data_IF_657275547927
#
_entry.id   IF_657275547927
#
_cell.length_a   1.000
_cell.length_b   1.000
_cell.length_c   1.000
_cell.angle_alpha   90.00
_cell.angle_beta   90.00
_cell.angle_gamma   90.00
#
_symmetry.space_group_name_H-M   'P 1'
#
loop_
_entity.id
_entity.type
_entity.pdbx_description
1 polymer ?
#
# COMPACT_ATOMS: atom_id res chain seq x y z
N UNK A 1 7.57 -12.62 17.21
CA UNK A 1 8.67 -12.62 15.92
C UNK A 1 9.88 -14.00 15.97
N UNK A 2 10.08 -14.24 17.82
CA UNK A 2 10.73 -15.13 18.30
C UNK A 2 10.44 -16.72 18.12
N UNK A 3 8.60 -16.92 17.61
CA UNK A 3 8.75 -18.21 17.42
C UNK A 3 8.40 -18.16 16.26
N UNK A 4 9.59 -17.92 15.22
CA UNK A 4 9.78 -17.84 13.55
C UNK A 4 11.23 -18.75 13.49
N UNK A 5 11.28 -20.14 13.37
CA UNK A 5 11.89 -20.99 13.31
C UNK A 5 12.92 -20.77 11.93
N UNK A 6 13.08 -19.73 10.97
CA UNK A 6 13.74 -19.44 10.25
C UNK A 6 13.27 -20.27 8.62
N UNK A 7 12.49 -21.46 8.77
CA UNK A 7 12.45 -22.91 7.92
C UNK A 7 11.96 -22.36 6.31
N UNK A 8 11.76 -20.83 5.78
CA UNK A 8 11.71 -20.53 4.28
C UNK A 8 10.40 -20.51 3.88
N UNK A 9 9.47 -21.60 4.56
CA UNK A 9 8.28 -21.49 3.53
C UNK A 9 7.61 -20.14 3.00
N UNK A 10 8.01 -19.19 3.78
CA UNK A 10 7.42 -17.66 3.35
C UNK A 10 8.00 -17.32 2.20
N UNK A 11 8.93 -17.24 2.07
CA UNK A 11 10.29 -17.01 0.92
C UNK A 11 9.60 -18.16 -0.21
N UNK A 12 9.62 -19.45 -0.33
CA UNK A 12 9.09 -20.11 -1.37
C UNK A 12 8.05 -20.02 -1.96
N UNK A 13 6.76 -19.66 -0.84
CA UNK A 13 5.73 -19.16 -1.36
C UNK A 13 4.99 -17.39 -1.26
N UNK A 14 6.13 -17.18 -1.20
CA UNK A 14 6.06 -16.00 -2.20
C UNK A 14 5.68 -15.60 -3.52
N UNK A 15 4.65 -15.03 -4.53
CA UNK A 15 4.91 -15.22 -6.10
C UNK A 15 5.67 -13.81 -6.43
N UNK A 16 5.48 -13.29 -5.38
CA UNK A 16 6.54 -11.93 -5.71
C UNK A 16 8.17 -12.15 -5.08
N UNK A 17 8.49 -13.17 -4.81
CA UNK A 17 9.09 -13.18 -4.40
C UNK A 17 11.19 -12.77 -5.04
N UNK A 18 10.67 -12.60 -6.25
CA UNK A 18 11.46 -12.38 -7.31
C UNK A 18 12.41 -11.20 -7.34
N UNK A 19 11.27 -9.99 -7.34
CA UNK A 19 11.29 -8.62 -7.27
C UNK A 19 11.76 -7.69 -5.83
N UNK A 20 12.02 -9.10 -4.93
CA UNK A 20 12.02 -8.53 -3.35
C UNK A 20 13.30 -8.70 -3.05
N UNK A 21 14.00 -7.83 -2.86
CA UNK A 21 15.62 -7.78 -2.48
C UNK A 21 15.89 -8.65 -1.72
N UNK A 22 14.68 -9.01 -0.63
CA UNK A 22 14.87 -10.08 0.73
C UNK A 22 13.71 -10.80 0.57
N UNK A 23 13.99 -12.37 0.56
CA UNK A 23 12.59 -12.64 0.68
C UNK A 23 12.32 -12.53 2.09
N UNK A 24 10.97 -13.01 3.02
CA UNK A 24 10.11 -12.44 4.08
C UNK A 24 10.87 -13.24 5.25
N UNK A 25 11.87 -14.61 5.02
CA UNK A 25 12.87 -15.18 5.73
C UNK A 25 14.19 -13.89 6.36
N UNK A 26 14.41 -13.69 4.85
CA UNK A 26 15.60 -12.87 4.97
C UNK A 26 15.35 -11.88 6.17
N UNK A 27 14.30 -11.22 5.40
CA UNK A 27 13.95 -10.00 6.25
C UNK A 27 13.95 -10.02 7.78
N UNK A 28 13.38 -11.31 7.66
CA UNK A 28 13.07 -11.83 9.42
C UNK A 28 14.32 -11.93 10.02
N UNK A 29 15.13 -12.68 9.58
CA UNK A 29 16.78 -12.68 10.17
C UNK A 29 17.51 -11.27 10.32
N UNK A 30 16.96 -10.14 9.45
CA UNK A 30 18.15 -9.22 9.78
C UNK A 30 17.46 -7.92 10.53
N UNK A 31 16.12 -8.67 11.07
CA UNK A 31 15.44 -7.63 12.18
C UNK A 31 15.61 -8.40 13.51
N UNK A 32 16.07 -9.56 13.48
CA UNK A 32 16.95 -10.77 14.33
C UNK A 32 18.46 -10.01 14.83
N UNK A 33 18.85 -9.68 14.00
CA UNK A 33 20.26 -9.19 13.85
C UNK A 33 20.21 -7.69 14.43
N UNK A 34 18.96 -6.94 14.05
CA UNK A 34 19.30 -5.71 14.93
C UNK A 34 19.64 -4.93 13.82
N UNK A 35 19.32 -4.75 12.54
CA UNK A 35 19.46 -4.02 11.23
C UNK A 35 18.30 -3.56 11.01
N UNK A 36 17.76 -2.82 11.98
CA UNK A 36 16.38 -2.02 11.79
C UNK A 36 16.69 -0.99 10.33
N UNK A 37 17.34 -0.43 10.11
CA UNK A 37 17.64 0.57 9.45
C UNK A 37 17.60 -0.15 8.02
N UNK A 38 18.67 -0.94 7.43
CA UNK A 38 18.65 -1.82 6.53
C UNK A 38 17.33 -2.70 6.00
N UNK A 39 16.40 -2.82 6.92
CA UNK A 39 14.90 -3.80 7.26
C UNK A 39 13.95 -2.18 6.19
N UNK A 40 14.10 -1.04 7.23
CA UNK A 40 13.01 -0.17 6.47
C UNK A 40 13.78 0.24 4.83
N UNK A 41 14.60 0.37 4.86
CA UNK A 41 14.94 0.52 3.32
C UNK A 41 15.59 -0.33 2.52
N UNK A 42 14.52 -1.54 2.89
CA UNK A 42 14.39 -3.00 1.92
C UNK A 42 12.87 -2.51 1.15
N UNK A 43 13.27 -3.09 -0.12
CA UNK A 43 12.03 -2.86 -1.08
C UNK A 43 11.10 -3.90 -0.75
N UNK A 44 11.48 -5.06 0.29
CA UNK A 44 10.53 -5.81 0.35
C UNK A 44 9.23 -5.63 1.03
N UNK A 45 8.85 -4.83 1.71
CA UNK A 45 7.59 -4.37 2.45
C UNK A 45 6.62 -4.42 1.20
N UNK A 46 7.17 -3.35 0.50
CA UNK A 46 6.18 -2.45 -0.70
C UNK A 46 6.21 -3.48 -1.93
N UNK A 47 6.80 -4.66 -2.16
CA UNK A 47 6.55 -5.59 -3.03
C UNK A 47 5.62 -6.77 -2.47
N UNK A 48 4.93 -6.60 -1.16
CA UNK A 48 4.39 -7.40 -0.34
C UNK A 48 2.83 -7.52 -1.16
N UNK A 49 2.18 -8.38 -1.72
CA UNK A 49 0.94 -7.66 -2.26
C UNK A 49 0.16 -8.14 -1.30
N UNK A 50 0.00 -8.41 0.17
CA UNK A 50 -1.05 -9.22 1.05
C UNK A 50 -1.98 -10.52 0.72
N UNK A 51 -1.22 -11.32 0.05
CA UNK A 51 -1.91 -12.38 -0.57
C UNK A 51 -2.21 -13.96 0.46
N UNK A 52 -1.45 -13.31 1.98
CA UNK A 52 -1.24 -14.31 2.80
C UNK A 52 -1.15 -15.61 2.73
N UNK A 53 -0.09 -16.10 1.73
CA UNK A 53 0.00 -17.51 1.54
C UNK A 53 1.20 -17.72 2.33
N UNK A 54 1.99 -16.89 2.74
CA UNK A 54 3.32 -17.20 3.59
C UNK A 54 2.37 -17.01 5.20
N UNK A 55 1.65 -15.99 5.27
CA UNK A 55 1.27 -16.42 6.93
C UNK A 55 -0.11 -18.15 6.80
N UNK A 56 -0.41 -17.93 5.98
CA UNK A 56 -1.27 -19.53 5.94
C UNK A 56 -0.35 -20.79 6.06
N UNK A 57 0.40 -20.65 5.40
CA UNK A 57 1.09 -21.92 5.14
C UNK A 57 2.83 -21.73 6.37
N UNK A 58 2.88 -20.54 7.44
CA UNK A 58 3.55 -20.73 8.37
C UNK A 58 3.43 -21.72 9.34
N UNK A 59 4.12 -22.85 9.66
CA UNK A 59 4.12 -24.00 10.72
C UNK A 59 3.91 -23.56 11.95
N UNK A 60 4.52 -22.04 11.55
CA UNK A 60 4.51 -21.33 13.80
C UNK A 60 3.67 -20.24 13.75
N UNK A 61 2.56 -20.18 12.54
CA UNK A 61 1.54 -19.10 12.49
C UNK A 61 1.97 -17.84 13.31
N UNK A 62 3.29 -17.66 11.97
CA UNK A 62 3.66 -15.90 12.16
C UNK A 62 2.95 -15.35 11.31
N UNK A 63 2.35 -14.21 11.90
CA UNK A 63 1.49 -13.42 11.33
C UNK A 63 2.75 -12.28 10.28
N UNK A 64 2.96 -12.91 8.86
CA UNK A 64 3.77 -12.74 8.22
C UNK A 64 3.14 -11.53 7.58
N UNK A 65 2.33 -11.13 7.05
CA UNK A 65 1.83 -10.27 6.11
C UNK A 65 1.09 -9.18 7.49
N UNK A 66 1.07 -9.09 8.40
CA UNK A 66 0.46 -7.88 9.56
C UNK A 66 2.23 -7.46 9.60
N UNK A 67 3.01 -7.89 9.98
CA UNK A 67 4.19 -7.68 9.86
C UNK A 67 4.97 -6.53 8.88
N UNK A 68 4.78 -7.55 7.63
CA UNK A 68 4.79 -6.70 6.38
C UNK A 68 4.39 -5.52 6.42
N UNK A 69 2.88 -5.07 7.02
CA UNK A 69 1.98 -4.07 7.14
C UNK A 69 3.08 -3.11 8.20
N UNK A 70 2.92 -3.43 9.49
CA UNK A 70 4.09 -2.36 10.20
C UNK A 70 4.92 -2.17 10.01
N UNK A 71 6.19 -3.02 9.02
CA UNK A 71 7.40 -2.55 8.50
C UNK A 71 7.45 -1.08 7.47
N UNK A 72 5.78 -1.35 6.25
CA UNK A 72 5.48 -0.27 5.71
C UNK A 72 5.54 0.63 6.31
N UNK A 73 4.21 0.82 7.63
CA UNK A 73 4.00 1.89 8.44
C UNK A 73 5.38 2.41 8.89
N UNK A 74 6.31 2.04 9.61
CA UNK A 74 7.34 2.53 10.23
C UNK A 74 8.09 3.03 9.52
N UNK A 75 8.21 2.04 8.05
CA UNK A 75 9.26 2.95 6.75
C UNK A 75 8.77 4.18 6.64
N UNK A 76 7.04 4.49 6.30
CA UNK A 76 6.84 5.89 5.82
C UNK A 76 6.83 6.61 6.89
N UNK A 77 6.38 6.46 8.49
CA UNK A 77 6.92 6.81 9.96
C UNK A 77 8.28 8.15 9.69
N UNK A 78 9.38 7.15 9.79
CA UNK A 78 11.12 7.81 9.43
C UNK A 78 11.36 8.17 8.34
N UNK A 79 10.43 8.15 7.33
CA UNK A 79 10.51 8.84 6.24
C UNK A 79 11.95 8.21 5.16
N UNK A 80 12.02 6.95 5.63
CA UNK A 80 12.44 5.59 4.97
C UNK A 80 12.07 5.06 3.52
N UNK A 81 10.99 5.60 3.04
CA UNK A 81 9.93 4.83 2.14
C UNK A 81 10.40 4.96 0.69
N UNK A 82 10.75 3.76 0.15
CA UNK A 82 11.45 3.93 -1.43
C UNK A 82 10.71 4.81 -2.52
N UNK A 83 9.83 5.07 -2.33
CA UNK A 83 8.98 5.98 -3.87
C UNK A 83 7.64 6.88 -3.01
N UNK A 84 7.83 8.34 -2.86
CA UNK A 84 6.85 9.12 -2.27
C UNK A 84 6.11 8.97 -3.61
N UNK A 85 5.87 8.93 -4.62
CA UNK A 85 4.89 8.80 -5.93
C UNK A 85 3.93 7.72 -5.15
N UNK A 86 4.22 6.34 -4.84
CA UNK A 86 3.27 5.69 -4.28
C UNK A 86 2.82 6.36 -2.98
N UNK A 87 2.85 6.92 -2.00
CA UNK A 87 2.75 6.92 -0.96
C UNK A 87 1.46 8.44 -1.22
N UNK A 88 2.50 9.18 -2.00
CA UNK A 88 1.13 10.88 -2.31
C UNK A 88 -0.02 10.15 -3.41
N UNK A 89 -0.15 8.90 -3.92
CA UNK A 89 -1.38 8.16 -4.79
C UNK A 89 -2.29 7.81 -4.04
N UNK A 90 -1.80 7.29 -2.94
CA UNK A 90 -2.79 6.81 -2.07
C UNK A 90 -3.27 7.81 -1.12
N UNK A 91 -2.44 8.31 -0.42
CA UNK A 91 -2.71 9.42 0.43
C UNK A 91 -3.88 10.45 -0.40
N UNK A 92 -3.77 10.85 -1.71
CA UNK A 92 -4.74 11.06 -2.32
C UNK A 92 -6.07 10.13 -2.69
N UNK A 93 -6.03 8.86 -2.39
CA UNK A 93 -6.82 8.02 -3.26
C UNK A 93 -7.59 8.33 -2.16
N UNK A 94 -6.95 7.74 -1.01
CA UNK A 94 -7.48 7.72 0.75
C UNK A 94 -8.99 9.41 0.87
N UNK A 95 -7.81 10.14 0.67
CA UNK A 95 -8.14 11.91 0.93
C UNK A 95 -9.81 11.60 -0.03
N UNK A 96 -9.81 10.93 -1.34
CA UNK A 96 -11.31 11.18 -2.50
C UNK A 96 -12.25 10.16 -1.62
N UNK A 97 -11.57 8.94 -0.75
CA UNK A 97 -12.78 8.18 -0.44
C UNK A 97 -12.96 8.21 0.60
N UNK A 98 -12.26 9.04 1.34
CA UNK A 98 -13.15 10.11 2.91
C UNK A 98 -13.62 11.18 2.75
N UNK A 99 -13.94 12.09 1.30
CA UNK A 99 -14.70 13.30 1.11
C UNK A 99 -16.04 12.66 0.80
N UNK A 100 -15.70 11.76 -0.02
CA UNK A 100 -16.80 11.42 -1.25
C UNK A 100 -17.32 9.82 -1.02
N UNK A 101 -16.88 9.18 -0.35
CA UNK A 101 -17.25 7.77 -0.06
C UNK A 101 -16.97 6.97 -1.03
N UNK A 102 -15.91 7.34 -2.56
CA UNK A 102 -16.02 6.64 -3.64
C UNK A 102 -14.29 7.27 -3.95
N UNK A 103 -13.67 6.56 -5.16
CA UNK A 103 -12.57 7.54 -5.60
C UNK A 103 -13.06 7.94 -6.85
N UNK A 104 -12.42 9.21 -7.08
CA UNK A 104 -12.34 10.10 -8.24
C UNK A 104 -10.78 10.31 -8.94
N UNK A 105 -11.68 9.13 -10.30
CA UNK A 105 -10.93 8.85 -10.81
C UNK A 105 -10.22 9.59 -11.73
N UNK A 106 -10.81 10.72 -12.00
CA UNK A 106 -9.91 11.97 -13.26
C UNK A 106 -9.20 12.61 -12.53
N UNK A 107 -9.68 13.11 -11.14
CA UNK A 107 -8.80 14.04 -10.14
C UNK A 107 -7.65 13.17 -9.93
N UNK A 108 -7.89 11.99 -9.47
CA UNK A 108 -6.81 10.92 -9.28
C UNK A 108 -5.79 11.07 -10.03
N UNK A 109 -5.75 10.68 -11.41
CA UNK A 109 -5.23 10.39 -12.74
C UNK A 109 -4.42 11.70 -13.32
N UNK A 110 -5.54 12.69 -13.05
CA UNK A 110 -4.66 14.00 -13.72
C UNK A 110 -3.46 13.98 -12.30
N UNK A 111 -4.03 14.36 -10.92
CA UNK A 111 -3.32 14.89 -9.92
C UNK A 111 -1.95 13.70 -9.90
N UNK A 112 -1.98 12.77 -10.32
CA UNK A 112 -0.88 12.26 -10.26
C UNK A 112 0.07 12.06 -11.45
N UNK A 113 -0.33 12.32 -12.59
CA UNK A 113 -0.17 12.48 -14.02
C UNK A 113 0.87 13.88 -14.05
N UNK A 114 0.35 14.76 -13.16
CA UNK A 114 0.76 16.16 -13.27
C UNK A 114 1.99 16.15 -12.07
N UNK A 115 1.59 16.23 -11.12
CA UNK A 115 2.80 15.44 -10.00
C UNK A 115 4.11 14.66 -10.25
N UNK A 116 3.78 13.55 -10.84
CA UNK A 116 5.14 12.89 -10.85
C UNK A 116 5.00 12.22 -12.03
N UNK A 117 4.32 12.29 -13.21
CA UNK A 117 4.71 11.95 -14.65
C UNK A 117 4.49 13.10 -15.59
N UNK A 118 5.15 14.08 -15.80
CA UNK A 118 4.47 14.85 -16.60
C UNK A 118 4.78 14.78 -17.73
N UNK A 119 5.47 14.57 -18.13
CA UNK A 119 6.14 14.03 -19.55
C UNK A 119 5.34 13.02 -20.30
N UNK A 120 4.55 11.90 -19.50
CA UNK A 120 4.02 11.00 -19.83
C UNK A 120 2.04 11.51 -20.40
N UNK A 121 2.25 13.36 -20.04
CA UNK A 121 1.01 13.56 -20.64
C UNK A 121 0.86 13.42 -21.98
N UNK A 122 1.37 13.75 -22.71
CA UNK A 122 1.00 13.58 -24.47
C UNK A 122 0.51 12.57 -24.48
N UNK A 123 1.37 11.36 -24.09
CA UNK A 123 0.90 10.03 -24.53
C UNK A 123 0.11 9.32 -23.86
N UNK A 124 -0.57 9.90 -22.70
CA UNK A 124 -1.89 9.21 -22.32
C UNK A 124 -3.03 10.29 -22.62
N UNK A 125 -3.20 11.34 -23.03
CA UNK A 125 -4.24 12.40 -23.54
C UNK A 125 -5.34 11.26 -24.28
N UNK A 126 -4.88 11.09 -25.24
CA UNK A 126 -5.37 10.41 -26.18
C UNK A 126 -6.48 9.34 -25.78
N UNK A 127 -5.78 8.12 -24.72
CA UNK A 127 -6.60 7.21 -24.02
C UNK A 127 -7.57 8.03 -22.85
N UNK A 128 -6.61 9.05 -22.23
CA UNK A 128 -7.80 9.77 -21.73
C UNK A 128 -9.12 10.60 -22.08
N UNK A 129 -9.17 11.15 -22.88
CA UNK A 129 -10.02 12.05 -23.98
C UNK A 129 -11.14 10.70 -24.37
N UNK A 130 -10.01 9.52 -25.17
CA UNK A 130 -11.11 8.36 -25.32
C UNK A 130 -12.29 8.10 -24.16
N UNK A 131 -11.85 7.98 -22.97
CA UNK A 131 -12.34 7.42 -21.60
C UNK A 131 -13.68 8.66 -21.39
N UNK A 132 -13.22 10.17 -21.59
CA UNK A 132 -14.12 10.69 -20.99
C UNK A 132 -15.46 11.13 -22.31
N UNK A 133 -14.87 10.96 -23.31
CA UNK A 133 -16.34 10.81 -24.33
C UNK A 133 -16.78 10.03 -24.35
N UNK A 134 -16.80 8.72 -24.13
CA UNK A 134 -17.54 7.03 -24.03
C UNK A 134 -18.18 7.23 -22.34
N UNK A 135 -17.79 7.97 -21.34
CA UNK A 135 -18.49 8.33 -20.05
C UNK A 135 -17.32 7.09 -19.43
N UNK A 136 -16.78 6.87 -19.27
CA UNK A 136 -15.67 5.49 -18.63
C UNK A 136 -15.01 6.25 -17.57
N UNK A 137 -15.03 7.87 -17.40
CA UNK A 137 -14.62 8.20 -16.21
C UNK A 137 -15.60 9.42 -16.24
N UNK A 138 -15.69 10.25 -14.92
CA UNK A 138 -16.65 11.19 -14.52
C UNK A 138 -15.46 12.47 -14.29
N UNK A 139 -15.88 13.45 -14.97
CA UNK A 139 -15.38 14.53 -14.80
C UNK A 139 -15.49 15.38 -13.06
N UNK A 140 -16.39 15.27 -12.74
CA UNK A 140 -16.78 15.55 -11.24
C UNK A 140 -16.69 14.57 -10.22
N UNK A 141 -16.45 15.20 -8.66
CA UNK A 141 -16.23 13.74 -7.88
C UNK A 141 -17.78 13.37 -7.30
N UNK A 142 -18.19 12.32 -7.55
CA UNK A 142 -19.83 11.81 -6.89
C UNK A 142 -19.71 11.44 -5.79
N UNK A 143 -20.86 11.46 -4.92
CA UNK A 143 -20.94 11.19 -3.14
C UNK A 143 -21.75 10.22 -3.40
N UNK A 144 -21.36 9.37 -2.21
CA UNK A 144 -22.16 7.75 -1.85
C UNK A 144 -23.45 9.00 -1.02
N UNK A 145 -24.49 8.13 -0.69
CA UNK A 145 -25.66 8.28 -0.21
C UNK A 145 -25.81 8.41 1.13
N UNK A 146 -24.94 8.07 2.16
CA UNK A 146 -24.70 8.02 3.67
C UNK A 146 -23.16 8.33 4.00
N UNK A 147 -22.78 9.48 3.31
CA UNK A 147 -21.90 9.59 3.87
C UNK A 147 -21.46 10.11 5.41
N UNK A 148 -22.34 10.11 6.01
CA UNK A 148 -22.27 10.41 7.47
C UNK A 148 -22.16 9.40 8.79
N UNK A 149 -22.48 8.03 7.90
CA UNK A 149 -22.27 6.72 8.12
C UNK A 149 -20.88 6.47 8.02
N UNK A 150 -20.17 6.56 7.07
CA UNK A 150 -19.12 6.22 6.49
C UNK A 150 -17.84 7.26 7.11
N UNK A 151 -18.28 8.64 7.65
CA UNK A 151 -17.46 9.39 8.61
C UNK A 151 -17.34 8.53 9.82
N UNK A 152 -18.40 8.52 10.65
CA UNK A 152 -18.46 7.85 12.08
C UNK A 152 -17.99 6.73 11.86
N UNK A 153 -18.04 5.65 10.80
CA UNK A 153 -17.28 4.41 10.67
C UNK A 153 -15.61 4.78 10.94
N UNK A 154 -15.00 5.56 9.99
CA UNK A 154 -13.76 6.27 9.94
C UNK A 154 -13.50 6.86 11.24
N UNK A 155 -13.78 7.45 12.22
CA UNK A 155 -13.81 8.05 13.24
C UNK A 155 -13.84 7.39 13.60
N UNK A 156 -14.56 6.34 13.83
CA UNK A 156 -14.34 4.91 15.18
C UNK A 156 -12.89 4.13 15.12
N UNK A 157 -13.02 4.03 13.66
CA UNK A 157 -11.74 2.98 13.64
C UNK A 157 -10.22 3.94 13.67
N UNK A 158 -10.03 4.81 13.79
CA UNK A 158 -9.44 5.88 13.98
C UNK A 158 -8.92 5.66 15.20
N UNK A 159 -10.38 6.27 16.72
CA UNK A 159 -10.01 5.77 17.79
C UNK A 159 -9.54 4.61 18.10
N UNK A 160 -9.95 3.44 17.66
CA UNK A 160 -9.66 2.10 18.02
C UNK A 160 -8.09 2.15 17.66
N UNK A 161 -7.76 2.55 16.36
CA UNK A 161 -6.45 2.65 15.95
C UNK A 161 -5.33 3.40 17.18
N UNK A 162 -5.63 4.27 17.81
CA UNK A 162 -4.84 4.94 18.54
C UNK A 162 -5.44 4.68 20.09
N UNK A 163 -5.81 3.92 20.49
CA UNK A 163 -5.92 2.89 21.70
C UNK A 163 -4.84 1.70 21.91
N UNK A 164 -4.22 1.01 20.59
CA UNK A 164 -3.44 0.55 20.50
C UNK A 164 -2.01 0.55 20.65
#
# INVERSE_FOLDING_TARGET
MEMCIQCGTCGGSCPSGQDMEHTPRQLFAMLRAELEDAVLESNTPWFCVSCYLCTSRCPQYVKITDIMYTLKTLAVAKGRSHANTARDFSETFIGYVERYGRSFEFGLATRHSLYHMPTSIPGTLELGMGMLTKGRMDMTPHKIKDIQQLQKILTRAKELEAEL
#
